data_IF_175102463915
#
_entry.id   IF_175102463915
#
_cell.length_a   1.000
_cell.length_b   1.000
_cell.length_c   1.000
_cell.angle_alpha   90.00
_cell.angle_beta   90.00
_cell.angle_gamma   90.00
#
_symmetry.space_group_name_H-M   'P 1'
#
loop_
_entity.id
_entity.type
_entity.pdbx_description
1 polymer ?
#
# COMPACT_ATOMS: atom_id res chain seq x y z
N UNK A 1 2.86 -6.00 -27.21
CA UNK A 1 3.60 -4.56 -27.59
C UNK A 1 4.90 -4.16 -27.96
N UNK A 2 5.45 -3.38 -27.05
CA UNK A 2 6.82 -2.80 -27.20
C UNK A 2 7.96 -3.74 -27.49
N UNK A 3 7.85 -5.05 -26.91
CA UNK A 3 8.85 -5.95 -27.72
C UNK A 3 8.70 -6.68 -29.19
N UNK A 4 7.34 -6.18 -29.49
CA UNK A 4 7.28 -6.41 -30.86
C UNK A 4 7.37 -5.43 -31.65
N UNK A 5 7.35 -4.25 -31.17
CA UNK A 5 7.80 -3.17 -32.23
C UNK A 5 9.35 -3.41 -32.18
N UNK A 6 9.69 -3.75 -31.05
CA UNK A 6 11.27 -3.56 -31.47
C UNK A 6 11.67 -4.86 -32.20
N UNK A 7 11.23 -6.12 -32.20
CA UNK A 7 11.33 -7.18 -33.10
C UNK A 7 11.14 -6.53 -34.33
N UNK A 8 10.62 -6.07 -35.02
CA UNK A 8 10.08 -5.57 -36.55
C UNK A 8 10.13 -4.23 -36.67
N UNK A 9 11.33 -3.74 -35.35
CA UNK A 9 11.55 -2.34 -35.99
C UNK A 9 10.52 -0.97 -36.05
N UNK A 10 9.87 -1.28 -35.42
CA UNK A 10 8.79 0.02 -35.46
C UNK A 10 8.21 0.78 -33.92
N UNK A 11 9.75 1.13 -33.92
CA UNK A 11 9.80 2.34 -32.71
C UNK A 11 9.34 3.25 -33.22
N UNK A 12 10.28 3.85 -34.32
CA UNK A 12 10.15 5.21 -35.00
C UNK A 12 8.81 5.08 -35.61
N UNK A 13 8.64 4.53 -35.99
CA UNK A 13 6.82 4.40 -36.77
C UNK A 13 5.85 4.83 -35.78
N UNK A 14 5.85 4.60 -34.70
CA UNK A 14 5.23 4.88 -33.43
C UNK A 14 4.66 5.94 -32.53
N UNK A 15 4.12 7.10 -32.85
CA UNK A 15 4.15 8.59 -32.36
C UNK A 15 4.09 8.26 -31.16
N UNK A 16 3.89 7.79 -30.09
CA UNK A 16 3.71 7.52 -28.52
C UNK A 16 4.70 6.70 -28.27
N UNK A 17 5.74 6.29 -28.44
CA UNK A 17 6.74 5.75 -28.30
C UNK A 17 7.77 6.03 -27.37
N UNK A 18 8.05 7.46 -27.94
CA UNK A 18 8.74 8.41 -27.02
C UNK A 18 8.17 8.68 -25.95
N UNK A 19 7.00 8.75 -25.30
CA UNK A 19 6.98 9.24 -24.43
C UNK A 19 7.15 7.42 -23.05
N UNK A 20 7.70 6.42 -23.30
CA UNK A 20 6.95 5.18 -22.35
C UNK A 20 8.78 5.26 -21.96
N UNK A 21 8.18 4.84 -20.63
CA UNK A 21 9.39 4.99 -20.08
C UNK A 21 10.68 4.08 -19.64
N UNK A 22 11.42 4.46 -19.75
CA UNK A 22 13.07 3.61 -20.54
C UNK A 22 13.02 2.03 -19.65
N UNK A 23 12.57 2.29 -18.48
CA UNK A 23 12.02 0.78 -17.84
C UNK A 23 11.41 -0.05 -18.28
N UNK A 24 10.50 0.50 -19.46
CA UNK A 24 9.42 -0.75 -20.37
C UNK A 24 10.31 -1.49 -21.33
N UNK A 25 11.12 -0.35 -21.87
CA UNK A 25 12.19 -0.50 -22.85
C UNK A 25 13.20 -2.11 -22.21
N UNK A 26 13.82 -1.85 -21.05
CA UNK A 26 14.56 -2.78 -20.52
C UNK A 26 13.79 -3.91 -20.58
N UNK A 27 12.46 -4.01 -19.86
CA UNK A 27 11.36 -4.94 -19.96
C UNK A 27 11.33 -6.24 -21.34
N UNK A 28 11.39 -4.77 -22.45
CA UNK A 28 11.22 -5.51 -23.33
C UNK A 28 12.25 -6.16 -23.93
N UNK A 29 13.18 -6.02 -24.15
CA UNK A 29 14.40 -6.26 -24.39
C UNK A 29 14.71 -7.52 -23.75
N UNK A 30 14.14 -7.55 -22.41
CA UNK A 30 14.55 -9.52 -22.00
C UNK A 30 13.40 -10.12 -22.12
N UNK A 31 12.13 -9.69 -22.64
CA UNK A 31 11.19 -10.12 -23.20
C UNK A 31 11.74 -10.81 -24.91
N UNK A 32 11.81 -10.14 -25.43
CA UNK A 32 12.48 -10.24 -26.84
C UNK A 32 13.61 -11.40 -27.02
N UNK A 33 14.79 -11.17 -26.29
CA UNK A 33 15.80 -11.98 -26.05
C UNK A 33 15.18 -13.23 -25.51
N UNK A 34 14.74 -13.51 -24.65
CA UNK A 34 13.88 -14.64 -24.33
C UNK A 34 13.01 -15.52 -25.38
N UNK A 35 12.59 -14.40 -25.82
CA UNK A 35 11.32 -15.00 -27.34
C UNK A 35 12.14 -15.55 -28.26
N UNK A 36 13.17 -14.80 -28.88
CA UNK A 36 14.28 -15.50 -29.35
C UNK A 36 15.00 -16.59 -29.11
N UNK A 37 16.06 -16.73 -28.03
CA UNK A 37 15.95 -18.02 -27.35
C UNK A 37 14.79 -19.02 -27.41
N UNK A 38 14.14 -19.29 -27.31
CA UNK A 38 13.02 -19.75 -27.98
C UNK A 38 12.53 -20.23 -29.04
N UNK A 39 12.86 -19.54 -30.24
CA UNK A 39 12.21 -19.56 -31.25
C UNK A 39 11.02 -18.98 -31.23
N UNK A 40 10.56 -18.08 -31.09
CA UNK A 40 9.21 -17.47 -31.32
C UNK A 40 8.94 -16.39 -31.86
N UNK A 41 8.55 -16.02 -32.53
CA UNK A 41 8.43 -14.76 -33.64
C UNK A 41 7.04 -14.19 -32.66
N UNK A 42 6.70 -13.21 -32.47
CA UNK A 42 5.50 -12.05 -32.46
C UNK A 42 4.87 -11.89 -33.48
N UNK A 43 3.68 -12.01 -33.49
CA UNK A 43 2.57 -11.23 -34.19
C UNK A 43 2.85 -10.32 -35.33
N UNK A 44 2.82 -10.20 -36.17
CA UNK A 44 2.99 -8.82 -37.41
C UNK A 44 2.60 -7.59 -36.68
N UNK A 45 3.17 -6.77 -36.78
CA UNK A 45 3.10 -5.16 -36.40
C UNK A 45 1.76 -4.71 -37.31
N UNK A 46 0.74 -3.92 -37.05
CA UNK A 46 -0.05 -3.83 -37.89
C UNK A 46 -0.14 -2.10 -38.30
N UNK A 47 0.37 -1.81 -39.02
CA UNK A 47 0.51 -0.31 -39.86
C UNK A 47 -0.39 0.67 -39.39
N UNK A 48 -0.09 1.63 -38.25
CA UNK A 48 -0.23 2.33 -37.76
C UNK A 48 -1.16 3.63 -38.51
N UNK A 49 -2.36 3.66 -39.01
CA UNK A 49 -2.86 4.65 -39.71
C UNK A 49 -3.05 5.89 -38.80
N UNK A 50 -3.02 7.57 -39.56
CA UNK A 50 -3.30 8.50 -38.36
C UNK A 50 -4.64 8.38 -38.81
N UNK A 51 -5.65 8.58 -37.77
CA UNK A 51 -7.34 8.75 -37.68
C UNK A 51 -7.29 10.44 -38.46
N UNK A 52 -6.03 10.76 -38.09
CA UNK A 52 -6.64 12.34 -38.89
C UNK A 52 -6.76 12.51 -40.19
N UNK A 53 -6.37 11.69 -40.83
CA UNK A 53 -6.15 11.15 -42.66
C UNK A 53 -7.84 10.86 -43.11
N UNK A 54 -8.58 10.64 -42.00
CA UNK A 54 -9.66 10.24 -42.54
C UNK A 54 -10.90 11.10 -42.62
N UNK A 55 -10.76 12.21 -41.93
CA UNK A 55 -11.44 13.10 -41.83
C UNK A 55 -12.15 13.79 -42.99
N UNK A 56 -12.84 14.22 -43.40
CA UNK A 56 -13.29 14.81 -44.81
C UNK A 56 -13.09 16.30 -44.75
N UNK A 57 -12.58 17.07 -45.00
CA UNK A 57 -12.49 18.30 -44.84
C UNK A 57 -13.47 19.07 -45.73
N UNK A 58 -14.30 19.81 -44.48
CA UNK A 58 -15.26 20.79 -44.39
C UNK A 58 -15.16 21.91 -44.16
N UNK A 59 -14.48 22.42 -45.31
CA UNK A 59 -14.19 24.09 -45.32
C UNK A 59 -15.59 24.37 -45.93
N UNK A 60 -16.12 25.61 -45.30
CA UNK A 60 -17.18 26.47 -45.82
C UNK A 60 -18.33 26.16 -45.88
N UNK A 61 -19.28 26.08 -45.43
CA UNK A 61 -20.41 26.59 -45.95
C UNK A 61 -21.37 27.12 -44.71
N UNK A 62 -22.21 29.06 -45.26
CA UNK A 62 -22.42 29.57 -43.81
C UNK A 62 -24.18 29.77 -43.81
N UNK A 63 -24.76 29.60 -42.90
CA UNK A 63 -25.92 30.71 -42.41
C UNK A 63 -27.12 30.09 -42.77
N UNK A 64 -27.91 29.08 -41.85
CA UNK A 64 -29.21 29.03 -42.05
C UNK A 64 -29.85 29.43 -40.44
N UNK A 65 -31.20 29.86 -40.48
CA UNK A 65 -31.81 30.14 -39.25
C UNK A 65 -32.76 28.73 -39.52
N UNK A 66 -34.16 28.89 -38.72
CA UNK A 66 -34.62 28.15 -38.30
C UNK A 66 -35.18 27.07 -37.42
N UNK A 67 -35.41 27.40 -35.86
CA UNK A 67 -37.09 27.37 -35.65
C UNK A 67 -37.13 26.08 -35.14
N UNK A 68 -38.28 26.10 -34.00
CA UNK A 68 -38.96 25.25 -32.87
C UNK A 68 -39.42 24.03 -33.09
N UNK A 69 -39.03 23.00 -32.69
CA UNK A 69 -40.31 22.07 -32.54
C UNK A 69 -39.95 21.86 -30.71
N UNK A 70 -41.39 21.75 -30.58
CA UNK A 70 -41.53 21.04 -28.65
C UNK A 70 -42.70 19.72 -28.85
N UNK A 71 -41.76 18.63 -28.77
CA UNK A 71 -43.01 17.99 -28.06
C UNK A 71 -42.59 16.36 -27.21
N UNK A 72 -43.08 16.25 -25.65
CA UNK A 72 -42.62 14.95 -25.18
C UNK A 72 -43.66 14.02 -25.24
N UNK A 73 -43.52 12.52 -24.66
CA UNK A 73 -43.85 12.89 -23.37
C UNK A 73 -43.25 11.36 -22.50
N UNK A 74 -43.77 11.22 -21.64
CA UNK A 74 -43.80 10.11 -20.50
C UNK A 74 -42.27 9.57 -19.74
N UNK A 75 -41.92 10.46 -18.69
CA UNK A 75 -41.34 9.66 -17.54
C UNK A 75 -42.99 9.45 -16.48
N UNK A 76 -43.01 8.11 -16.27
CA UNK A 76 -44.33 7.36 -15.72
C UNK A 76 -43.88 6.98 -14.19
N UNK A 77 -44.36 7.72 -12.77
CA UNK A 77 -43.84 7.22 -11.45
C UNK A 77 -45.04 7.61 -10.70
N UNK A 78 -45.60 6.62 -9.86
CA UNK A 78 -47.16 6.55 -9.26
C UNK A 78 -46.67 6.62 -8.38
N UNK A 79 -47.56 7.48 -7.33
CA UNK A 79 -48.17 8.04 -5.60
C UNK A 79 -49.56 8.18 -5.55
N UNK A 80 -50.72 7.85 -4.82
CA UNK A 80 -51.47 8.04 -4.02
C UNK A 80 -50.70 7.77 -2.42
N UNK A 81 -51.06 8.21 -1.27
CA UNK A 81 -51.89 9.62 -1.18
C UNK A 81 -51.67 10.04 1.01
N UNK A 82 -52.50 10.91 0.43
CA UNK A 82 -52.33 11.73 2.31
C UNK A 82 -53.14 10.99 3.04
N UNK A 83 -53.36 11.49 4.49
CA UNK A 83 -53.86 12.71 5.33
C UNK A 83 -52.38 12.79 6.47
N UNK A 84 -52.33 13.80 6.83
CA UNK A 84 -53.12 14.85 7.63
C UNK A 84 -53.40 14.58 9.24
N UNK A 85 -53.42 15.35 9.94
CA UNK A 85 -52.67 16.49 10.94
C UNK A 85 -52.58 16.40 12.33
N UNK A 86 -52.14 16.52 13.47
CA UNK A 86 -51.12 18.38 13.23
C UNK A 86 -50.60 17.80 14.89
N UNK A 87 -49.38 19.28 15.33
CA UNK A 87 -48.88 18.70 16.76
C UNK A 87 -49.54 19.69 17.79
N UNK A 88 -48.67 19.47 18.99
CA UNK A 88 -48.54 20.89 19.88
C UNK A 88 -47.36 20.32 20.82
N UNK A 89 -46.41 21.28 20.96
CA UNK A 89 -45.83 21.86 22.04
C UNK A 89 -44.78 21.07 22.87
N UNK A 90 -43.79 22.21 23.84
CA UNK A 90 -43.12 21.50 24.87
C UNK A 90 -43.17 22.34 26.16
N UNK A 91 -42.39 22.38 27.12
CA UNK A 91 -42.84 23.17 28.51
C UNK A 91 -41.70 23.00 29.28
N UNK A 92 -41.12 23.24 30.31
CA UNK A 92 -39.70 22.79 31.00
C UNK A 92 -40.11 22.47 32.05
N UNK A 93 -38.97 22.25 32.66
CA UNK A 93 -38.26 21.95 34.24
C UNK A 93 -38.85 20.64 34.57
N UNK A 94 -38.21 19.67 35.78
CA UNK A 94 -36.90 20.02 36.25
C UNK A 94 -36.89 19.46 37.84
N UNK A 95 -35.89 18.48 38.07
CA UNK A 95 -35.24 17.88 39.16
C UNK A 95 -34.48 16.98 39.02
N UNK A 96 -33.81 16.35 40.30
CA UNK A 96 -32.67 15.34 40.64
C UNK A 96 -33.16 13.52 40.88
N UNK A 97 -32.10 13.27 40.41
CA UNK A 97 -32.33 11.71 41.19
C UNK A 97 -30.80 10.71 40.72
N UNK A 98 -30.10 10.29 41.72
CA UNK A 98 -29.26 9.14 41.11
C UNK A 98 -29.71 7.92 41.16
N UNK A 99 -28.60 6.88 40.53
CA UNK A 99 -29.41 5.36 40.09
C UNK A 99 -29.29 4.58 40.95
N UNK A 100 -29.41 3.06 40.42
CA UNK A 100 -28.74 2.08 41.08
C UNK A 100 -28.37 0.92 39.62
N UNK A 101 -27.51 0.41 40.20
CA UNK A 101 -26.78 -1.13 39.44
C UNK A 101 -28.15 -2.13 38.69
N UNK A 102 -27.48 -2.79 38.03
CA UNK A 102 -27.70 -4.18 37.43
C UNK A 102 -29.31 -4.30 37.02
N UNK A 103 -29.32 -5.59 36.36
CA UNK A 103 -29.03 -7.14 35.64
C UNK A 103 -29.61 -7.87 34.51
N UNK A 104 -28.51 -8.26 34.06
CA UNK A 104 -28.48 -10.26 33.65
C UNK A 104 -29.43 -10.46 32.46
N UNK A 105 -29.87 -10.66 31.65
CA UNK A 105 -30.49 -11.43 30.66
C UNK A 105 -31.72 -11.30 29.91
N UNK A 106 -30.96 -11.52 28.61
CA UNK A 106 -31.78 -12.37 27.17
C UNK A 106 -33.61 -12.81 27.25
N UNK A 107 -33.69 -11.92 25.58
CA UNK A 107 -34.80 -13.07 24.73
C UNK A 107 -34.64 -13.04 23.17
N UNK A 108 -34.34 -13.85 22.53
CA UNK A 108 -34.90 -14.64 21.81
C UNK A 108 -35.39 -13.53 20.23
N UNK A 109 -34.64 -13.80 19.30
CA UNK A 109 -34.08 -13.84 17.77
C UNK A 109 -35.79 -14.10 17.01
N UNK A 110 -35.53 -13.66 16.03
CA UNK A 110 -35.62 -14.77 14.75
C UNK A 110 -36.02 -13.96 13.57
N UNK A 111 -34.85 -14.26 11.98
CA UNK A 111 -34.77 -14.62 10.91
C UNK A 111 -35.21 -13.41 9.85
N UNK A 112 -34.86 -13.76 8.67
CA UNK A 112 -34.04 -14.06 7.58
C UNK A 112 -33.49 -13.45 6.67
N UNK A 113 -31.97 -13.55 6.13
CA UNK A 113 -31.31 -13.54 4.72
C UNK A 113 -29.83 -13.47 4.56
N UNK A 114 -29.14 -14.70 4.93
CA UNK A 114 -29.24 -15.25 3.22
C UNK A 114 -28.03 -14.69 2.64
N UNK A 115 -26.47 -15.15 3.29
CA UNK A 115 -25.39 -15.67 2.74
C UNK A 115 -25.20 -16.28 2.30
N UNK A 116 -24.06 -16.97 1.16
CA UNK A 116 -23.95 -18.29 0.48
C UNK A 116 -22.47 -18.27 0.71
N UNK A 117 -21.83 -19.02 1.97
CA UNK A 117 -20.07 -19.40 2.26
C UNK A 117 -20.05 -21.27 1.47
N UNK A 118 -19.88 -21.37 0.90
CA UNK A 118 -19.49 -22.97 0.15
C UNK A 118 -17.81 -23.11 0.58
N UNK A 119 -17.52 -23.61 2.00
CA UNK A 119 -16.43 -24.19 2.18
C UNK A 119 -16.46 -25.83 2.94
N UNK A 120 -15.76 -26.75 2.12
CA UNK A 120 -15.55 -28.22 2.62
C UNK A 120 -14.21 -28.51 2.23
N UNK A 121 -13.46 -28.87 3.25
CA UNK A 121 -13.64 -29.74 4.46
C UNK A 121 -13.30 -31.14 3.83
N UNK A 122 -12.63 -31.80 4.40
CA UNK A 122 -12.86 -33.91 5.06
C UNK A 122 -11.43 -33.84 5.90
N UNK A 123 -11.69 -33.75 7.49
CA UNK A 123 -10.91 -34.34 8.33
C UNK A 123 -11.27 -36.09 8.30
N UNK A 124 -10.61 -36.59 9.00
CA UNK A 124 -10.83 -37.84 8.81
C UNK A 124 -10.80 -38.41 10.58
N UNK A 125 -11.75 -39.25 10.71
CA UNK A 125 -11.61 -40.43 12.30
C UNK A 125 -12.43 -41.34 12.49
N UNK A 126 -11.84 -41.76 13.26
CA UNK A 126 -12.06 -43.13 13.61
C UNK A 126 -13.20 -43.60 14.56
N UNK A 127 -13.91 -45.54 14.37
CA UNK A 127 -14.16 -46.00 15.43
C UNK A 127 -14.50 -47.52 14.88
N UNK A 128 -14.63 -48.45 15.87
CA UNK A 128 -15.16 -49.94 15.36
C UNK A 128 -16.21 -50.22 16.26
N UNK A 129 -16.78 -51.64 16.25
CA UNK A 129 -16.42 -52.84 15.76
C UNK A 129 -17.25 -53.78 14.88
N UNK A 130 -17.83 -54.51 14.38
CA UNK A 130 -18.66 -55.75 14.62
C UNK A 130 -17.94 -56.80 13.25
N UNK A 131 -17.79 -57.63 13.16
CA UNK A 131 -17.62 -58.99 12.45
C UNK A 131 -18.88 -59.86 12.16
N UNK A 132 -19.15 -61.38 11.48
CA UNK A 132 -17.70 -61.82 10.63
C UNK A 132 -17.97 -62.07 9.08
N UNK A 133 -16.67 -62.70 8.34
CA UNK A 133 -16.60 -63.42 7.42
C UNK A 133 -17.32 -62.71 6.11
N UNK A 134 -16.93 -62.15 5.14
CA UNK A 134 -16.99 -63.66 3.94
C UNK A 134 -15.33 -63.31 2.94
N UNK A 135 -14.67 -64.13 2.27
CA UNK A 135 -13.48 -64.25 1.83
C UNK A 135 -13.52 -63.66 0.07
N UNK A 136 -12.66 -62.35 -0.11
CA UNK A 136 -12.19 -62.59 -1.25
C UNK A 136 -11.03 -61.75 -1.38
N UNK A 137 -9.52 -62.13 -2.61
CA UNK A 137 -8.34 -62.36 -2.76
C UNK A 137 -7.77 -60.78 -2.96
N UNK A 138 -6.94 -60.10 -2.07
CA UNK A 138 -5.95 -59.24 -3.26
C UNK A 138 -4.60 -59.67 -3.45
N UNK A 139 -4.41 -58.62 -4.22
CA UNK A 139 -3.16 -58.93 -5.37
C UNK A 139 -2.46 -57.89 -5.63
N UNK A 140 -1.20 -57.33 -4.78
CA UNK A 140 -0.38 -56.35 -4.82
C UNK A 140 0.04 -56.04 -6.39
N UNK A 141 -0.23 -55.01 -7.00
CA UNK A 141 0.57 -53.93 -8.35
C UNK A 141 2.01 -53.61 -7.92
N UNK A 142 3.00 -53.56 -8.99
CA UNK A 142 4.14 -53.94 -8.56
C UNK A 142 4.80 -52.47 -8.45
N UNK A 143 6.00 -52.27 -7.96
CA UNK A 143 6.49 -51.62 -7.46
C UNK A 143 7.75 -50.86 -8.77
N UNK A 144 7.64 -49.62 -9.29
CA UNK A 144 8.63 -49.34 -10.94
C UNK A 144 9.64 -49.33 -10.16
N UNK A 145 11.18 -49.96 -10.79
CA UNK A 145 12.08 -49.73 -10.44
C UNK A 145 13.15 -47.84 -10.29
N UNK A 146 14.22 -48.46 -9.48
CA UNK A 146 15.46 -47.20 -9.65
C UNK A 146 15.92 -47.87 -11.05
N UNK A 147 16.51 -47.20 -11.18
CA UNK A 147 18.03 -47.13 -12.64
C UNK A 147 18.98 -46.69 -11.61
N UNK A 148 19.79 -47.45 -11.38
CA UNK A 148 21.54 -47.42 -10.79
C UNK A 148 22.12 -47.79 -11.89
N UNK A 149 23.09 -46.93 -12.20
CA UNK A 149 24.26 -47.25 -13.09
C UNK A 149 25.47 -46.14 -12.99
N UNK A 150 26.83 -46.73 -12.44
CA UNK A 150 27.76 -46.45 -12.77
C UNK A 150 28.43 -46.17 -13.86
N UNK A 151 29.60 -45.19 -13.95
CA UNK A 151 30.19 -45.28 -15.60
C UNK A 151 30.72 -44.11 -15.77
N UNK A 152 31.77 -44.02 -14.91
CA UNK A 152 32.87 -42.71 -15.57
C UNK A 152 33.03 -42.42 -17.09
N UNK A 153 32.63 -41.17 -17.51
CA UNK A 153 33.66 -40.68 -18.62
C UNK A 153 33.40 -38.70 -18.53
N UNK A 154 34.73 -38.39 -19.18
CA UNK A 154 35.01 -37.51 -18.49
C UNK A 154 34.34 -35.99 -19.46
N UNK A 155 34.00 -34.59 -18.69
CA UNK A 155 34.44 -33.24 -19.42
C UNK A 155 33.09 -32.79 -20.39
N UNK A 156 32.10 -32.58 -19.60
CA UNK A 156 31.41 -30.69 -19.47
C UNK A 156 31.07 -30.58 -18.37
N UNK A 157 31.10 -29.64 -18.05
CA UNK A 157 30.34 -28.88 -16.68
C UNK A 157 29.36 -28.65 -17.73
N UNK A 158 27.77 -28.59 -17.40
CA UNK A 158 26.68 -28.33 -17.75
C UNK A 158 26.16 -27.39 -15.89
N UNK A 159 26.61 -26.37 -16.80
CA UNK A 159 26.52 -24.57 -16.00
C UNK A 159 25.15 -24.97 -15.84
N UNK A 160 24.03 -25.48 -14.44
CA UNK A 160 22.88 -25.64 -14.60
C UNK A 160 22.19 -24.10 -14.47
N UNK A 161 21.17 -24.52 -14.83
CA UNK A 161 19.77 -23.57 -14.96
C UNK A 161 19.99 -22.79 -13.85
N UNK A 162 19.83 -23.32 -12.49
CA UNK A 162 19.52 -22.68 -11.43
C UNK A 162 20.92 -21.96 -11.03
N UNK A 163 22.31 -22.48 -11.25
CA UNK A 163 23.48 -21.38 -11.20
C UNK A 163 23.34 -20.38 -12.26
N UNK A 164 22.77 -20.05 -13.37
CA UNK A 164 22.57 -18.98 -14.41
C UNK A 164 21.36 -18.31 -13.91
N UNK A 165 20.53 -18.66 -13.13
CA UNK A 165 18.90 -18.05 -12.61
C UNK A 165 19.65 -17.18 -11.49
N UNK A 166 20.05 -17.90 -10.18
CA UNK A 166 20.95 -17.23 -8.87
C UNK A 166 21.71 -16.12 -9.48
N UNK A 167 22.86 -16.17 -10.57
CA UNK A 167 23.50 -15.18 -10.87
C UNK A 167 23.17 -14.26 -11.97
N UNK A 168 21.66 -14.26 -12.66
CA UNK A 168 21.28 -13.24 -12.94
C UNK A 168 20.49 -12.33 -11.29
N UNK A 169 20.07 -13.11 -10.82
CA UNK A 169 19.04 -12.56 -9.43
C UNK A 169 20.02 -11.76 -8.53
N UNK A 170 21.33 -12.30 -7.99
CA UNK A 170 22.63 -12.11 -7.89
C UNK A 170 22.76 -10.55 -8.40
N UNK A 171 22.70 -10.18 -9.76
CA UNK A 171 23.14 -9.41 -10.13
C UNK A 171 22.08 -7.94 -9.58
N UNK A 172 20.99 -8.03 -9.20
CA UNK A 172 19.99 -7.27 -8.66
C UNK A 172 19.76 -7.16 -7.36
N UNK A 173 20.56 -7.70 -6.28
CA UNK A 173 21.12 -7.74 -5.18
C UNK A 173 22.35 -7.27 -4.37
N UNK A 174 22.62 -6.20 -3.51
CA UNK A 174 23.28 -5.78 -2.62
C UNK A 174 24.55 -6.88 -2.23
N UNK A 175 25.45 -6.51 -1.66
CA UNK A 175 26.52 -7.52 -0.98
C UNK A 175 25.72 -8.42 0.09
N UNK A 176 25.25 -7.70 1.08
CA UNK A 176 24.14 -8.48 1.88
C UNK A 176 23.03 -8.50 1.95
N UNK A 177 22.39 -8.49 0.39
CA UNK A 177 21.26 -9.13 0.28
C UNK A 177 21.12 -10.36 -0.49
N UNK A 178 23.18 -10.82 -0.73
CA UNK A 178 22.99 -12.07 -0.73
C UNK A 178 23.48 -12.98 0.16
N UNK A 179 23.40 -12.68 1.08
CA UNK A 179 23.80 -13.71 2.53
C UNK A 179 22.00 -13.95 3.39
N UNK A 180 22.26 -14.57 3.67
CA UNK A 180 20.92 -15.22 4.41
C UNK A 180 21.14 -14.24 5.38
N UNK A 181 20.00 -14.62 7.05
CA UNK A 181 19.93 -13.98 7.65
C UNK A 181 20.72 -14.11 8.96
N UNK A 182 21.23 -15.49 8.95
CA UNK A 182 21.82 -16.50 9.69
C UNK A 182 23.23 -15.94 9.51
N UNK A 183 24.12 -16.01 8.47
CA UNK A 183 24.94 -15.49 7.56
C UNK A 183 25.49 -14.22 8.38
N UNK A 184 24.46 -13.13 9.04
CA UNK A 184 24.74 -11.73 9.29
C UNK A 184 25.57 -11.49 10.91
N UNK A 185 26.98 -10.74 10.88
CA UNK A 185 27.30 -10.55 11.74
C UNK A 185 26.72 -8.91 12.56
N UNK A 186 27.09 -8.65 14.18
CA UNK A 186 26.17 -7.71 14.73
C UNK A 186 26.21 -6.58 13.76
N UNK A 187 27.91 -6.11 13.00
CA UNK A 187 27.75 -5.05 12.65
C UNK A 187 26.84 -4.91 11.33
N UNK A 188 26.67 -5.96 10.54
CA UNK A 188 25.78 -6.10 9.49
C UNK A 188 24.69 -5.99 9.77
N UNK A 189 23.87 -6.24 10.91
CA UNK A 189 22.31 -6.13 11.37
C UNK A 189 22.29 -4.64 11.98
N UNK A 190 23.23 -3.75 11.96
CA UNK A 190 23.29 -2.83 12.17
C UNK A 190 23.44 -1.75 11.06
N UNK A 191 23.99 -2.54 9.82
CA UNK A 191 23.93 -1.79 8.57
C UNK A 191 22.50 -1.25 8.46
N UNK A 192 22.37 0.22 7.31
CA UNK A 192 21.59 0.49 6.35
C UNK A 192 22.16 0.54 4.68
N UNK A 193 21.91 -0.17 4.09
CA UNK A 193 22.54 -0.27 2.73
C UNK A 193 21.18 0.80 2.07
N UNK A 194 22.53 1.68 1.48
CA UNK A 194 21.59 2.44 0.17
C UNK A 194 21.71 1.63 -0.93
N UNK A 195 20.50 1.67 -1.78
CA UNK A 195 20.64 1.10 -2.89
C UNK A 195 21.33 1.49 -4.12
N UNK A 196 22.11 0.74 -4.67
CA UNK A 196 22.82 1.32 -6.22
C UNK A 196 21.71 1.29 -7.31
N UNK A 197 22.24 1.72 -8.38
CA UNK A 197 21.07 2.16 -9.50
C UNK A 197 20.98 0.83 -10.28
N UNK A 198 20.09 0.08 -10.30
CA UNK A 198 19.68 -1.31 -10.47
C UNK A 198 19.71 -2.53 -9.28
N UNK A 199 20.15 -2.20 -8.35
CA UNK A 199 19.73 -2.94 -7.10
C UNK A 199 18.18 -2.91 -7.24
N UNK A 200 17.59 -3.93 -6.69
CA UNK A 200 16.19 -3.88 -6.31
C UNK A 200 15.90 -4.53 -5.16
N UNK A 201 16.93 -4.99 -4.59
CA UNK A 201 17.00 -6.01 -3.00
C UNK A 201 18.49 -5.50 -2.32
N UNK A 202 17.95 -4.83 -0.94
CA UNK A 202 19.14 -4.66 0.12
C UNK A 202 19.12 -4.93 1.52
N UNK A 203 19.80 -4.84 2.31
CA UNK A 203 19.39 -5.20 3.79
C UNK A 203 19.47 -3.70 4.16
N UNK A 204 18.34 -3.37 5.32
CA UNK A 204 18.33 -2.51 6.38
C UNK A 204 18.13 -3.11 7.87
N UNK A 205 18.90 -2.93 8.57
CA UNK A 205 19.36 -3.50 9.60
C UNK A 205 19.44 -4.95 9.65
N UNK A 206 20.02 -5.48 8.39
CA UNK A 206 19.62 -7.01 8.33
C UNK A 206 18.93 -7.36 7.89
N UNK A 207 17.17 -6.94 7.97
CA UNK A 207 15.98 -7.21 7.01
C UNK A 207 16.51 -7.23 5.66
N UNK A 208 15.88 -8.23 4.72
CA UNK A 208 15.89 -8.13 3.56
C UNK A 208 14.48 -7.25 3.10
N UNK A 209 15.37 -6.00 2.51
CA UNK A 209 14.05 -5.11 1.95
C UNK A 209 14.20 -5.20 0.01
N UNK A 210 13.67 -4.49 -0.07
CA UNK A 210 13.10 -4.96 -1.75
C UNK A 210 11.91 -3.99 -2.31
N UNK A 211 12.33 -2.96 -3.07
CA UNK A 211 11.19 -2.15 -3.88
C UNK A 211 10.04 -3.10 -4.08
N UNK A 212 8.64 -2.10 -4.09
CA UNK A 212 7.23 -3.18 -4.02
C UNK A 212 6.89 -2.94 -5.54
N UNK A 213 7.70 -4.00 -6.84
CA UNK A 213 7.14 -3.91 -7.95
C UNK A 213 6.13 -4.89 -8.06
N UNK A 214 4.64 -5.29 -7.84
CA UNK A 214 4.33 -6.46 -8.78
C UNK A 214 3.26 -6.12 -9.55
N UNK A 215 2.74 -6.66 -10.23
CA UNK A 215 2.05 -6.19 -11.84
C UNK A 215 0.53 -6.23 -11.18
N UNK A 216 -0.42 -5.35 -11.97
CA UNK A 216 -2.02 -5.98 -11.82
C UNK A 216 -2.37 -4.81 -10.78
N UNK A 217 -2.25 -4.73 -9.39
CA UNK A 217 -2.90 -4.20 -8.34
C UNK A 217 -1.53 -2.66 -8.05
N UNK A 218 -2.22 -1.71 -8.45
CA UNK A 218 -1.61 -0.55 -8.04
C UNK A 218 -0.06 0.56 -8.27
N UNK A 219 0.14 0.91 -8.93
CA UNK A 219 1.72 1.34 -9.32
C UNK A 219 1.40 2.40 -8.63
N UNK A 220 0.47 3.00 -7.85
CA UNK A 220 -0.16 4.05 -6.92
C UNK A 220 0.90 4.07 -5.02
N UNK A 221 1.89 4.11 -5.52
CA UNK A 221 3.03 4.47 -4.15
C UNK A 221 2.73 6.38 -4.23
N UNK A 222 2.45 6.75 -3.24
CA UNK A 222 2.00 8.28 -2.76
C UNK A 222 3.28 8.53 -3.46
N UNK A 223 3.50 9.99 -4.05
CA UNK A 223 4.56 10.53 -4.18
C UNK A 223 5.62 10.61 -3.14
N UNK A 224 6.61 10.37 -3.65
CA UNK A 224 7.89 11.53 -2.45
C UNK A 224 7.90 10.01 -1.30
N UNK A 225 7.43 9.20 -1.43
CA UNK A 225 7.49 8.57 -0.40
C UNK A 225 8.11 7.23 -0.58
N UNK A 226 8.93 6.51 0.08
CA UNK A 226 9.66 5.52 -0.33
C UNK A 226 9.15 3.78 -1.25
N UNK A 227 9.55 4.00 -2.23
CA UNK A 227 8.68 2.17 -2.68
C UNK A 227 8.76 1.40 -2.62
N UNK A 228 9.18 0.80 -1.49
CA UNK A 228 10.17 -0.08 -0.62
C UNK A 228 9.27 -0.92 0.75
N UNK A 229 9.67 -2.33 0.98
CA UNK A 229 9.14 -3.18 1.65
C UNK A 229 10.07 -3.99 2.65
N UNK A 230 10.01 -4.41 3.47
CA UNK A 230 10.52 -5.58 4.17
C UNK A 230 10.05 -6.51 3.06
N UNK A 231 11.04 -7.94 3.25
CA UNK A 231 10.47 -9.37 2.13
C UNK A 231 9.53 -10.26 3.37
N UNK A 232 8.43 -10.37 2.64
CA UNK A 232 7.19 -10.94 3.34
C UNK A 232 8.29 -12.51 4.09
N UNK A 233 9.19 -12.75 3.51
CA UNK A 233 10.00 -14.38 4.13
C UNK A 233 10.64 -13.68 5.27
N UNK A 234 11.28 -12.68 5.46
CA UNK A 234 12.02 -12.35 6.46
C UNK A 234 11.44 -11.33 7.42
N UNK A 235 10.04 -10.85 7.64
CA UNK A 235 9.11 -10.01 8.42
C UNK A 235 8.96 -10.51 9.83
N UNK A 236 9.78 -11.67 9.82
CA UNK A 236 9.54 -12.96 11.29
C UNK A 236 10.71 -12.29 12.22
N UNK A 237 11.89 -11.74 11.09
CA UNK A 237 13.64 -11.37 12.31
C UNK A 237 12.76 -9.93 12.66
N UNK A 238 12.17 -9.07 11.53
CA UNK A 238 11.53 -8.09 11.57
C UNK A 238 10.54 -8.05 13.59
N UNK A 239 10.27 -8.87 13.53
CA UNK A 239 8.62 -9.09 14.19
C UNK A 239 9.59 -9.56 15.35
N UNK A 240 10.67 -10.41 15.74
CA UNK A 240 11.26 -10.72 16.54
C UNK A 240 11.60 -9.49 17.65
N UNK A 241 11.90 -8.89 17.12
CA UNK A 241 12.53 -7.29 17.53
C UNK A 241 11.19 -6.95 18.81
N UNK A 242 10.27 -7.10 18.16
CA UNK A 242 9.17 -6.61 18.85
C UNK A 242 9.67 -6.23 20.29
N UNK A 243 9.33 -7.48 21.00
CA UNK A 243 9.16 -8.04 22.65
C UNK A 243 9.26 -6.93 22.98
N UNK A 244 10.76 -6.69 23.23
CA UNK A 244 11.56 -5.57 24.50
C UNK A 244 10.64 -4.16 24.66
N UNK A 245 10.12 -3.90 23.21
CA UNK A 245 9.50 -2.27 23.04
C UNK A 245 8.02 -2.30 23.05
N UNK A 246 7.08 -3.48 23.54
CA UNK A 246 5.96 -3.39 23.67
C UNK A 246 5.49 -1.84 24.26
N UNK A 247 5.57 -2.33 26.01
CA UNK A 247 5.88 -1.85 26.69
C UNK A 247 5.60 0.20 26.56
N UNK A 248 7.00 0.15 25.74
CA UNK A 248 7.73 1.58 25.22
C UNK A 248 6.80 1.96 24.34
N UNK A 249 6.05 0.86 22.95
CA UNK A 249 5.00 1.46 22.15
C UNK A 249 3.55 2.09 22.82
N UNK A 250 3.18 1.23 24.08
CA UNK A 250 2.34 1.74 24.66
C UNK A 250 2.07 2.85 25.63
N UNK A 251 3.61 3.35 26.44
CA UNK A 251 3.85 4.99 26.58
C UNK A 251 3.99 5.45 25.73
N UNK A 252 4.10 5.18 24.62
CA UNK A 252 4.19 6.42 23.33
C UNK A 252 3.05 6.45 22.80
N UNK A 253 2.22 6.17 22.59
CA UNK A 253 0.79 6.01 22.07
C UNK A 253 0.06 6.50 23.02
N UNK A 254 0.54 6.74 24.32
CA UNK A 254 -0.05 7.26 25.56
C UNK A 254 0.49 8.84 25.46
N UNK A 255 2.00 9.16 24.60
CA UNK A 255 1.88 10.46 24.69
C UNK A 255 1.49 11.01 23.53
N UNK A 256 0.65 10.43 22.82
CA UNK A 256 -0.11 10.87 21.75
C UNK A 256 0.71 11.78 20.38
N UNK A 257 1.48 10.92 19.89
CA UNK A 257 2.51 11.47 19.08
C UNK A 257 2.09 12.43 17.91
N UNK A 258 1.02 11.88 17.05
CA UNK A 258 0.08 11.89 15.99
C UNK A 258 -0.47 13.33 16.21
N UNK A 259 -0.80 14.05 17.55
CA UNK A 259 -0.99 15.41 18.00
C UNK A 259 0.19 16.23 17.66
N UNK A 260 1.15 15.96 18.17
CA UNK A 260 2.49 16.58 18.14
C UNK A 260 2.64 16.63 16.56
N UNK A 261 2.81 15.75 15.54
CA UNK A 261 2.55 15.57 14.67
C UNK A 261 1.88 16.56 14.01
N UNK A 262 0.33 16.50 13.93
CA UNK A 262 -0.26 17.58 13.56
C UNK A 262 -0.58 18.90 13.65
N UNK A 263 -0.04 19.21 14.95
CA UNK A 263 0.67 20.72 15.72
C UNK A 263 1.34 21.32 14.48
N UNK A 264 2.78 20.26 14.24
CA UNK A 264 3.68 20.75 13.19
C UNK A 264 3.90 20.49 11.98
N UNK A 265 2.71 20.35 11.62
CA UNK A 265 2.44 19.96 10.42
C UNK A 265 2.92 21.12 8.96
N UNK A 266 2.95 21.52 7.79
CA UNK A 266 3.13 22.35 6.89
C UNK A 266 2.21 22.72 6.66
N UNK A 267 1.65 24.13 7.32
CA UNK A 267 0.35 25.13 7.30
C UNK A 267 0.94 25.96 5.99
N UNK A 268 1.43 25.59 4.79
CA UNK A 268 1.55 26.58 3.48
C UNK A 268 1.20 26.17 2.27
N UNK A 269 0.78 26.73 1.75
CA UNK A 269 0.55 26.12 0.25
C UNK A 269 1.96 26.38 -0.73
N UNK A 270 2.35 25.91 -1.56
CA UNK A 270 3.39 26.20 -2.47
C UNK A 270 3.40 26.22 -3.86
N UNK A 271 2.02 26.01 -4.44
CA UNK A 271 1.49 26.22 -5.97
C UNK A 271 0.03 26.62 -5.90
N UNK A 272 -0.82 26.88 -5.01
CA UNK A 272 -1.75 27.71 -5.29
C UNK A 272 -1.86 28.90 -3.72
N UNK A 273 -2.06 30.22 -4.40
CA UNK A 273 -2.27 31.30 -4.05
C UNK A 273 -3.89 31.54 -2.83
N UNK A 274 -3.75 31.78 -1.92
CA UNK A 274 -4.96 31.71 -1.12
C UNK A 274 -6.04 32.78 -1.95
N UNK A 275 -5.46 34.11 -2.57
CA UNK A 275 -6.25 34.86 -3.37
C UNK A 275 -7.42 34.42 -4.17
N UNK A 276 -6.59 33.05 -4.78
CA UNK A 276 -7.06 32.33 -6.56
C UNK A 276 -7.92 31.31 -6.11
N UNK A 277 -8.10 30.74 -4.54
CA UNK A 277 -9.20 30.08 -3.52
C UNK A 277 -10.46 30.53 -3.43
N UNK A 278 -11.42 29.79 -3.74
CA UNK A 278 -12.83 30.60 -3.20
C UNK A 278 -12.84 30.46 -1.85
N UNK A 279 -14.09 31.23 -1.53
CA UNK A 279 -14.02 31.06 -0.13
C UNK A 279 -15.27 29.09 0.23
N UNK A 280 -15.76 28.93 -0.95
CA UNK A 280 -16.57 27.66 -1.00
C UNK A 280 -15.20 26.42 -0.59
N UNK A 281 -13.94 26.59 -1.54
CA UNK A 281 -13.14 25.38 -1.52
C UNK A 281 -11.96 26.19 -0.35
N UNK A 282 -11.86 27.04 0.23
CA UNK A 282 -11.31 27.02 2.09
C UNK A 282 -12.07 26.44 2.79
N UNK A 283 -13.89 26.07 2.54
CA UNK A 283 -14.21 25.65 3.95
C UNK A 283 -14.73 24.35 3.62
N UNK A 284 -14.04 23.80 2.23
CA UNK A 284 -14.07 22.56 2.34
C UNK A 284 -13.22 21.73 2.45
N UNK A 285 -11.73 22.58 2.15
CA UNK A 285 -10.37 22.02 2.75
C UNK A 285 -10.05 22.18 4.32
N UNK A 286 -11.18 22.96 4.93
CA UNK A 286 -11.21 23.16 6.21
C UNK A 286 -12.04 21.88 6.72
N UNK A 287 -13.19 21.41 5.95
CA UNK A 287 -13.85 19.89 6.38
C UNK A 287 -13.28 18.65 5.97
N UNK A 288 -12.06 18.52 5.03
CA UNK A 288 -10.85 17.72 4.70
C UNK A 288 -10.10 17.66 6.19
N UNK A 289 -9.55 18.80 6.62
CA UNK A 289 -8.33 19.30 7.23
C UNK A 289 -9.03 18.62 8.81
N UNK A 290 -9.76 19.06 9.08
CA UNK A 290 -10.77 18.24 10.35
C UNK A 290 -10.42 16.55 10.27
N UNK A 291 -11.43 16.53 8.99
CA UNK A 291 -11.06 14.80 8.88
C UNK A 291 -9.71 14.04 9.20
N UNK A 292 -8.51 14.90 8.61
CA UNK A 292 -7.41 14.50 8.75
C UNK A 292 -6.59 14.34 10.36
N UNK A 293 -7.25 15.74 11.01
CA UNK A 293 -6.84 15.94 12.20
C UNK A 293 -7.68 14.39 12.97
N UNK A 294 -8.78 14.55 13.41
CA UNK A 294 -9.90 13.60 13.92
C UNK A 294 -9.06 12.09 13.72
N UNK A 295 -8.09 11.98 12.57
CA UNK A 295 -7.66 10.31 12.08
C UNK A 295 -6.06 10.08 12.04
N UNK A 296 -5.24 11.72 12.90
CA UNK A 296 -4.65 11.32 12.99
C UNK A 296 -3.30 10.36 13.57
N UNK A 297 -3.97 9.65 14.10
CA UNK A 297 -3.42 8.15 14.60
C UNK A 297 -2.92 7.24 13.48
N UNK A 298 -4.19 7.58 13.03
CA UNK A 298 -3.80 6.41 11.88
C UNK A 298 -3.17 7.14 10.65
N UNK A 299 -2.57 8.07 10.36
CA UNK A 299 -1.66 8.72 9.63
C UNK A 299 -0.39 8.62 9.71
N UNK A 300 -0.24 8.66 11.44
CA UNK A 300 1.41 8.66 12.37
C UNK A 300 1.27 6.74 12.19
N UNK A 301 0.08 5.89 12.44
CA UNK A 301 0.94 4.91 12.57
C UNK A 301 1.30 3.87 11.37
N UNK A 302 0.34 4.24 10.01
CA UNK A 302 0.64 3.84 8.83
C UNK A 302 2.15 4.44 8.35
N UNK A 303 2.44 5.35 8.74
CA UNK A 303 4.05 6.28 8.36
C UNK A 303 5.25 5.67 9.34
N UNK A 304 4.57 4.95 10.54
CA UNK A 304 5.16 4.53 11.62
C UNK A 304 5.06 2.80 11.92
N UNK A 305 5.07 2.19 11.34
CA UNK A 305 4.16 1.04 11.06
C UNK A 305 5.21 -0.36 12.06
N UNK A 306 5.57 -0.33 13.22
CA UNK A 306 6.17 -1.34 13.66
C UNK A 306 5.88 -3.06 13.41
N UNK A 307 6.55 -3.27 13.22
CA UNK A 307 5.91 -4.99 12.86
C UNK A 307 5.72 -5.87 14.14
N UNK A 308 4.70 -6.24 14.74
CA UNK A 308 4.36 -6.26 16.08
C UNK A 308 4.10 -7.69 15.56
N UNK A 309 5.24 -8.53 16.87
CA UNK A 309 4.94 -10.08 17.18
C UNK A 309 3.85 -10.65 17.85
N UNK A 310 2.54 -10.97 17.33
CA UNK A 310 1.16 -11.10 17.81
C UNK A 310 0.70 -12.50 18.62
N UNK A 311 2.06 -13.78 17.82
CA UNK A 311 1.42 -14.84 18.10
C UNK A 311 2.79 -15.70 17.79
N UNK A 312 2.43 -16.98 18.33
CA UNK A 312 3.98 -17.88 18.00
C UNK A 312 4.57 -17.93 16.64
N UNK A 313 5.55 -18.55 16.24
CA UNK A 313 6.01 -19.10 14.74
C UNK A 313 5.53 -20.69 14.80
N UNK A 314 6.01 -21.32 13.68
CA UNK A 314 5.04 -22.46 13.64
C UNK A 314 6.00 -23.46 14.32
N UNK A 315 7.25 -22.94 14.80
CA UNK A 315 8.27 -23.84 15.40
C UNK A 315 8.42 -23.69 16.67
N UNK A 316 7.82 -22.65 17.44
CA UNK A 316 7.25 -22.16 18.64
C UNK A 316 6.00 -22.94 19.15
N UNK A 317 6.19 -23.65 20.45
CA UNK A 317 5.10 -24.47 20.86
C UNK A 317 4.14 -23.10 21.04
N UNK A 318 2.57 -23.94 20.93
CA UNK A 318 1.66 -22.83 21.40
C UNK A 318 1.46 -22.70 23.14
N UNK A 319 2.17 -22.58 23.78
CA UNK A 319 2.71 -22.20 25.21
C UNK A 319 1.51 -20.89 25.03
N UNK A 320 1.51 -20.43 26.72
CA UNK A 320 1.15 -19.49 27.09
C UNK A 320 0.25 -18.74 25.97
N UNK A 321 -1.10 -18.45 25.70
CA UNK A 321 -1.80 -17.30 24.70
C UNK A 321 -1.90 -16.12 24.90
N UNK A 322 -1.67 -15.62 26.56
CA UNK A 322 -1.83 -14.20 26.90
C UNK A 322 -0.65 -13.70 26.84
N UNK A 323 0.08 -14.48 26.86
CA UNK A 323 1.71 -13.83 26.24
C UNK A 323 1.68 -13.23 25.07
N UNK A 324 0.55 -12.86 24.46
CA UNK A 324 0.87 -12.07 22.96
C UNK A 324 -0.83 -11.49 23.13
N UNK A 325 -1.53 -10.94 24.09
CA UNK A 325 -2.53 -10.50 24.47
C UNK A 325 -2.93 -9.30 24.19
N UNK A 326 -1.50 -8.17 24.54
CA UNK A 326 -1.54 -7.12 24.47
C UNK A 326 -0.99 -6.43 23.27
N UNK A 327 0.16 -7.35 22.28
CA UNK A 327 0.40 -7.32 20.68
C UNK A 327 -0.76 -7.73 19.89
N UNK A 328 -1.49 -8.76 20.00
CA UNK A 328 -2.74 -8.58 19.43
C UNK A 328 -4.15 -7.77 19.56
N UNK A 329 -4.08 -7.24 20.29
CA UNK A 329 -5.19 -6.10 20.56
C UNK A 329 -4.73 -5.10 19.75
N UNK A 330 -3.02 -4.53 20.19
CA UNK A 330 -2.33 -3.67 19.42
C UNK A 330 -2.62 -3.85 17.92
N UNK A 331 -1.82 -4.49 17.58
CA UNK A 331 -2.02 -5.27 15.75
C UNK A 331 -3.81 -5.59 15.56
N UNK A 332 -4.63 -5.84 16.13
CA UNK A 332 -5.46 -5.34 15.83
C UNK A 332 -6.18 -4.51 15.30
N UNK A 333 -6.32 -2.86 16.42
CA UNK A 333 -6.65 -2.11 16.31
C UNK A 333 -6.22 -0.94 15.23
N UNK A 334 -4.74 -1.40 15.41
CA UNK A 334 -4.12 -0.91 14.31
C UNK A 334 -4.47 -1.07 12.88
N UNK A 335 -5.03 -2.19 12.34
CA UNK A 335 -5.00 -3.09 11.47
C UNK A 335 -6.55 -2.26 10.82
N UNK A 336 -7.86 -2.21 12.20
CA UNK A 336 -8.99 -2.12 11.65
C UNK A 336 -9.09 -0.39 11.47
N UNK A 337 -8.00 0.81 12.22
CA UNK A 337 -7.63 2.16 12.05
C UNK A 337 -7.24 2.16 10.55
N UNK A 338 -6.40 1.23 10.49
CA UNK A 338 -5.18 1.38 8.72
C UNK A 338 -6.42 1.45 7.83
N UNK A 339 -7.12 0.00 7.88
CA UNK A 339 -8.15 -0.29 6.87
C UNK A 339 -9.63 1.11 6.77
N UNK A 340 -9.39 1.50 8.33
CA UNK A 340 -11.12 2.15 7.64
C UNK A 340 -10.80 3.35 7.23
N UNK A 341 -9.31 3.97 6.97
CA UNK A 341 -9.12 5.51 6.43
C UNK A 341 -8.27 5.27 5.24
N UNK A 342 -7.76 3.97 5.06
CA UNK A 342 -6.92 3.43 3.93
C UNK A 342 -8.30 3.33 2.85
N UNK A 343 -9.58 2.48 3.05
CA UNK A 343 -10.59 2.24 2.07
C UNK A 343 -11.10 3.21 1.82
N UNK A 344 -11.59 4.10 2.74
CA UNK A 344 -12.18 5.41 2.31
C UNK A 344 -11.53 6.72 1.88
N UNK A 345 -10.61 6.59 2.19
CA UNK A 345 -9.46 8.23 1.86
C UNK A 345 -9.92 8.63 0.12
N UNK A 346 -9.40 7.40 -0.88
CA UNK A 346 -9.45 7.73 -2.29
C UNK A 346 -11.15 7.96 -2.58
N UNK A 347 -11.84 7.84 -1.78
CA UNK A 347 -13.64 8.07 -2.05
C UNK A 347 -13.72 10.01 -1.69
N UNK A 348 -13.21 10.09 -0.47
CA UNK A 348 -13.54 11.37 0.18
C UNK A 348 -12.65 12.43 -0.78
N UNK A 349 -11.41 11.91 -1.02
CA UNK A 349 -10.65 12.95 -2.43
C UNK A 349 -11.80 13.54 -3.37
N UNK A 350 -12.21 12.11 -4.15
CA UNK A 350 -12.91 12.20 -5.25
C UNK A 350 -13.89 13.09 -4.89
N UNK A 351 -14.83 13.01 -3.25
CA UNK A 351 -16.06 13.53 -3.04
C UNK A 351 -15.42 15.20 -2.97
N UNK A 352 -14.37 15.50 -2.52
CA UNK A 352 -14.18 16.50 -2.52
C UNK A 352 -13.55 17.60 -3.79
N UNK A 353 -12.92 16.75 -4.73
CA UNK A 353 -12.79 16.83 -5.92
C UNK A 353 -14.13 17.57 -7.04
N UNK A 354 -15.32 16.77 -6.95
CA UNK A 354 -16.54 17.12 -7.41
C UNK A 354 -17.05 17.51 -6.86
N UNK A 355 -17.51 18.42 -5.42
CA UNK A 355 -17.42 19.85 -5.08
C UNK A 355 -16.82 20.90 -5.62
N UNK A 356 -15.86 20.87 -6.18
CA UNK A 356 -14.98 21.92 -6.85
C UNK A 356 -14.08 21.97 -5.93
N UNK A 357 -13.10 21.40 -5.27
CA UNK A 357 -11.45 21.31 -5.21
C UNK A 357 -10.65 21.19 -5.91
N UNK A 358 -10.04 21.73 -6.27
CA UNK A 358 -8.59 21.61 -7.60
C UNK A 358 -8.00 20.56 -7.38
N UNK A 359 -8.26 19.47 -8.10
CA UNK A 359 -7.27 17.88 -7.61
C UNK A 359 -5.74 18.44 -7.62
N UNK A 360 -4.86 19.23 -8.08
CA UNK A 360 -3.60 19.65 -7.33
C UNK A 360 -3.25 20.02 -5.91
N UNK A 361 -4.42 20.83 -5.51
CA UNK A 361 -4.41 20.62 -4.28
C UNK A 361 -3.96 19.53 -3.20
N UNK A 362 -4.27 18.43 -3.25
CA UNK A 362 -3.92 16.97 -3.04
C UNK A 362 -2.56 16.43 -2.96
N UNK A 363 -1.84 17.65 -4.00
CA UNK A 363 -0.66 17.64 -4.04
C UNK A 363 0.13 18.59 -3.38
N UNK A 364 -0.54 19.54 -2.36
CA UNK A 364 0.26 20.30 -1.41
C UNK A 364 0.79 19.87 -0.56
N UNK A 365 1.86 20.10 -0.06
CA UNK A 365 2.82 19.08 1.13
C UNK A 365 1.78 19.57 2.25
N UNK A 366 0.63 20.49 2.45
CA UNK A 366 0.03 21.11 3.61
C UNK A 366 -1.04 20.03 3.39
N UNK A 367 -1.33 19.43 2.54
CA UNK A 367 -2.45 18.50 2.15
C UNK A 367 -2.44 17.17 2.22
N UNK A 368 -2.60 16.79 3.50
CA UNK A 368 -1.72 15.25 3.96
C UNK A 368 -2.87 14.35 3.03
N UNK A 369 -2.53 13.53 1.89
CA UNK A 369 -3.21 12.23 1.72
C UNK A 369 -2.87 11.10 2.39
N UNK A 370 -4.05 10.46 2.35
CA UNK A 370 -3.48 9.24 3.26
C UNK A 370 -2.45 7.70 2.75
N UNK A 371 -1.20 7.37 2.95
CA UNK A 371 -0.40 6.75 2.32
C UNK A 371 -1.02 5.11 1.85
N UNK A 372 -0.81 5.20 0.60
CA UNK A 372 -1.36 3.48 -0.03
C UNK A 372 -0.58 2.32 0.19
N UNK A 373 0.50 2.57 0.58
CA UNK A 373 1.25 1.61 1.38
C UNK A 373 1.39 2.07 2.98
N UNK A 374 2.43 1.06 3.37
CA UNK A 374 2.55 0.73 4.84
C UNK A 374 4.42 1.31 5.04
N UNK A 375 4.45 1.79 6.07
CA UNK A 375 5.84 2.05 5.76
C UNK A 375 6.57 1.59 7.49
N UNK A 376 6.86 0.32 7.21
CA UNK A 376 7.42 -0.50 7.96
C UNK A 376 9.01 0.51 8.71
N UNK A 377 8.86 0.78 10.10
CA UNK A 377 9.88 1.23 11.31
C UNK A 377 10.99 0.13 11.28
N UNK A 378 12.05 -0.14 10.65
CA UNK A 378 13.32 -1.17 10.78
C UNK A 378 13.81 -1.08 12.25
N UNK A 379 12.91 -1.65 13.19
CA UNK A 379 13.47 -1.70 15.20
C UNK A 379 15.06 -2.44 14.74
N UNK A 380 15.82 -0.98 15.45
CA UNK A 380 17.23 -1.87 15.56
C UNK A 380 17.11 -3.47 16.87
N UNK A 381 18.39 -4.16 16.29
CA UNK A 381 18.35 -5.26 16.77
C UNK A 381 18.97 -5.33 18.14
N UNK A 382 19.10 -6.23 19.23
CA UNK A 382 19.37 -6.17 19.96
C UNK A 382 20.94 -6.36 20.37
N UNK A 383 21.27 -6.83 19.63
CA UNK A 383 23.23 -6.73 19.21
C UNK A 383 23.39 -5.45 19.18
N UNK A 384 22.70 -4.61 18.28
CA UNK A 384 23.29 -3.05 17.55
C UNK A 384 22.74 -1.79 19.22
N UNK A 385 24.36 -1.74 19.73
CA UNK A 385 24.51 -0.91 20.47
C UNK A 385 24.32 0.70 21.02
N UNK A 386 24.07 1.58 20.84
CA UNK A 386 24.80 3.16 20.95
C UNK A 386 26.02 3.12 21.10
N UNK A 387 26.41 4.57 21.10
CA UNK A 387 27.60 5.39 21.55
C UNK A 387 27.85 4.61 22.70
N UNK A 388 27.26 4.49 24.21
CA UNK A 388 27.65 4.54 25.15
C UNK A 388 27.87 3.07 25.64
N UNK A 389 27.31 1.94 24.43
CA UNK A 389 27.01 -0.01 24.56
C UNK A 389 26.08 0.36 24.76
N UNK A 390 24.61 0.94 25.46
CA UNK A 390 23.34 0.56 25.58
C UNK A 390 22.54 0.59 24.83
N UNK A 391 21.65 -0.18 24.51
CA UNK A 391 20.50 -0.26 23.42
C UNK A 391 19.46 0.57 23.10
N UNK A 392 18.80 1.39 22.09
CA UNK A 392 18.29 2.02 21.62
C UNK A 392 16.99 2.10 22.06
N UNK A 393 16.12 3.09 23.03
CA UNK A 393 15.09 3.35 23.26
C UNK A 393 14.27 3.72 22.17
N UNK A 394 12.97 3.43 22.00
CA UNK A 394 12.24 3.27 21.47
C UNK A 394 11.58 4.39 20.29
N UNK A 395 12.09 5.66 20.79
CA UNK A 395 11.61 7.56 20.71
C UNK A 395 12.68 7.27 19.97
N UNK A 396 14.03 7.05 20.32
CA UNK A 396 15.04 7.42 19.41
C UNK A 396 15.54 6.74 18.00
N UNK A 397 14.85 5.31 18.40
CA UNK A 397 14.56 5.02 17.05
C UNK A 397 13.53 5.46 16.23
N UNK A 398 12.77 6.03 16.50
CA UNK A 398 11.23 6.88 15.83
C UNK A 398 12.88 8.01 15.10
N UNK A 399 12.84 8.90 15.78
CA UNK A 399 14.03 9.95 15.79
C UNK A 399 14.39 9.52 14.54
N UNK A 400 15.45 8.61 14.67
CA UNK A 400 16.36 7.99 13.56
C UNK A 400 15.72 7.77 12.45
N UNK A 401 14.92 6.69 12.45
CA UNK A 401 13.83 6.52 11.03
C UNK A 401 13.55 8.09 10.51
N UNK A 402 13.26 9.28 10.88
CA UNK A 402 13.05 10.29 10.67
C UNK A 402 13.74 11.28 10.26
N UNK A 403 14.83 11.23 10.78
CA UNK A 403 16.44 11.62 10.05
C UNK A 403 16.86 10.82 9.06
N UNK A 404 16.47 9.77 8.87
CA UNK A 404 17.21 8.71 7.88
C UNK A 404 16.11 9.07 7.38
N UNK A 405 15.14 9.28 6.59
CA UNK A 405 14.44 9.75 5.36
C UNK A 405 12.83 10.79 5.62
N UNK A 406 13.04 11.56 5.33
CA UNK A 406 12.64 12.97 6.32
C UNK A 406 11.25 13.12 5.40
N UNK A 407 11.44 12.95 4.13
CA UNK A 407 10.32 12.23 3.07
C UNK A 407 9.12 11.32 3.71
N UNK A 408 9.48 10.64 4.59
CA UNK A 408 8.45 9.98 5.20
C UNK A 408 7.46 10.44 6.11
N UNK A 409 7.54 11.59 6.27
CA UNK A 409 6.79 12.12 7.43
C UNK A 409 6.91 13.88 6.85
N UNK A 410 6.24 14.30 5.98
CA UNK A 410 6.00 15.84 5.29
C UNK A 410 6.06 16.85 5.97
N UNK A 411 6.00 16.36 7.66
CA UNK A 411 5.81 17.79 8.86
C UNK A 411 7.33 17.71 9.34
N UNK A 412 7.86 16.82 9.65
CA UNK A 412 9.18 16.77 10.68
C UNK A 412 10.34 17.67 9.80
N UNK A 413 10.74 18.25 10.96
CA UNK A 413 11.78 19.11 10.96
C UNK A 413 13.16 18.75 10.82
N UNK A 414 13.21 17.86 9.96
CA UNK A 414 14.53 17.33 9.03
C UNK A 414 14.09 17.21 7.69
N UNK A 415 12.86 17.65 7.29
CA UNK A 415 12.39 17.60 6.10
C UNK A 415 12.45 19.29 5.65
N UNK A 416 13.45 19.32 4.59
CA UNK A 416 13.59 20.68 3.63
C UNK A 416 11.93 21.37 2.84
N UNK A 417 12.01 22.74 2.67
CA UNK A 417 11.00 22.98 1.27
C UNK A 417 11.72 22.51 0.39
N UNK A 418 13.01 21.60 -0.32
CA UNK A 418 13.11 21.11 -1.83
C UNK A 418 12.67 19.85 -1.37
N UNK A 419 12.60 19.28 -0.26
CA UNK A 419 12.41 18.17 0.50
C UNK A 419 10.54 17.59 0.36
N UNK A 420 10.19 18.83 0.82
CA UNK A 420 8.80 19.04 0.59
C UNK A 420 7.80 19.02 -1.03
N UNK A 421 8.64 19.78 -1.73
CA UNK A 421 8.02 19.68 -3.33
C UNK A 421 8.83 18.26 -3.87
N UNK A 422 9.77 17.87 -3.37
CA UNK A 422 10.26 16.81 -4.54
C UNK A 422 9.80 15.94 -5.04
N UNK A 423 8.47 15.78 -4.56
CA UNK A 423 8.00 14.59 -4.95
C UNK A 423 6.55 15.35 -6.35
N UNK A 424 6.10 16.45 -6.27
CA UNK A 424 4.99 17.37 -6.81
C UNK A 424 5.51 16.64 -8.25
N UNK A 425 4.32 16.81 -9.29
CA UNK A 425 4.19 16.81 -10.58
C UNK A 425 5.17 17.69 -11.16
N UNK A 426 6.14 17.78 -12.33
CA UNK A 426 6.94 18.80 -13.06
C UNK A 426 6.13 20.20 -13.16
N UNK A 427 4.85 19.47 -13.91
CA UNK A 427 3.86 21.03 -14.02
C UNK A 427 3.59 21.73 -12.88
N UNK A 428 3.08 21.21 -12.08
CA UNK A 428 3.00 21.84 -10.70
C UNK A 428 3.93 22.47 -9.65
N UNK A 429 5.28 21.74 -10.23
CA UNK A 429 6.44 22.91 -10.11
C UNK A 429 6.98 23.72 -10.66
N UNK A 430 6.78 23.89 -12.06
CA UNK A 430 6.99 25.32 -12.33
C UNK A 430 5.46 26.15 -12.19
N UNK A 431 4.64 25.89 -11.41
CA UNK A 431 3.93 27.04 -10.71
C UNK A 431 4.09 27.52 -9.38
N UNK A 432 5.41 26.78 -9.08
CA UNK A 432 5.89 26.79 -7.63
C UNK A 432 5.77 28.43 -7.49
N UNK A 433 4.82 29.00 -5.89
CA UNK A 433 5.24 30.46 -5.78
C UNK A 433 6.65 30.81 -5.08
N UNK A 434 6.56 31.98 -4.84
CA UNK A 434 7.62 32.70 -4.07
C UNK A 434 7.68 32.30 -2.99
N UNK A 435 8.63 32.49 -2.05
CA UNK A 435 9.02 32.80 -0.98
C UNK A 435 8.15 33.43 0.10
N UNK A 436 8.00 34.76 -0.82
CA UNK A 436 7.16 36.01 -0.04
C UNK A 436 5.71 35.30 -0.06
N UNK A 437 5.24 35.05 -1.34
CA UNK A 437 3.88 34.62 -1.87
C UNK A 437 3.34 33.62 -0.66
N UNK A 438 4.65 32.59 -0.77
CA UNK A 438 4.09 31.56 0.35
C UNK A 438 4.14 32.19 2.01
N UNK A 439 4.18 32.98 2.06
CA UNK A 439 3.96 33.71 3.57
C UNK A 439 2.56 34.08 3.95
N UNK A 440 1.95 34.54 2.62
CA UNK A 440 0.59 35.05 2.35
C UNK A 440 -0.39 33.94 2.07
N UNK A 441 0.20 32.82 1.91
CA UNK A 441 -0.68 31.54 1.73
C UNK A 441 -0.79 30.59 3.23
N UNK A 442 -0.08 31.23 4.47
CA UNK A 442 -0.50 30.18 5.67
C UNK A 442 -1.86 29.82 5.53
N UNK A 443 -2.28 28.91 5.97
CA UNK A 443 -3.53 28.46 6.96
C UNK A 443 -3.68 28.68 8.40
N UNK A 444 -4.26 29.26 9.16
CA UNK A 444 -4.08 29.13 10.58
C UNK A 444 -3.81 27.83 11.59
#
# INVERSE_FOLDING_TARGET
MLAAMMYHRKLDDTPWAKYVPTSYYLMADVLLESWLERGKEPAEWPDLRNLTDDLPDISDSSSSEEEDNLEDPDFDNPVPESTEVDPPQADTTGGEGSPPDSDVLILRSKRKLKVQRVYSSSDTSENSDTAPSKKLVYTPSPKRPRPSRAGDRSGKKSGSLRSKTRSSLDRVRSPLARKSFEDLGPTELAVIEVPDRGILSWRRRGILTQYTPRKGDHEDQTPGFPGYSPQKTEIRYLAQRWTPFEGAYVMLRAKKPWDEMFENWVKVLYFHRRADLSAKVWNLLDEYLEYVRDHAEAFWEVLHWFTIKYKPEWDEEDGDLDKYSVSAKLHRERAARHESVGRSMGARIRKFISKGVPASLFEEPGVWTYPVKIYHLYLVDESTLNANGEPYSLEKQVTMAEMAEPGRTQWTKYCTDADRVAHVSNELRLKMLSPEECKKTQSH
#
